data_IF_354614245798
#
_entry.id   IF_354614245798
#
_cell.length_a   1.000
_cell.length_b   1.000
_cell.length_c   1.000
_cell.angle_alpha   90.00
_cell.angle_beta   90.00
_cell.angle_gamma   90.00
#
_symmetry.space_group_name_H-M   'P 1'
#
loop_
_entity.id
_entity.type
_entity.pdbx_description
1 polymer ?
#
# COMPACT_ATOMS: atom_id res chain seq x y z
N UNK A 1 19.19 -29.65 -47.84
CA UNK A 1 18.18 -29.74 -46.57
C UNK A 1 17.78 -28.46 -45.71
N UNK A 2 16.24 -28.43 -45.63
CA UNK A 2 15.70 -27.00 -45.66
C UNK A 2 16.24 -27.34 -43.98
N UNK A 3 16.61 -26.41 -43.29
CA UNK A 3 16.75 -25.99 -41.79
C UNK A 3 15.09 -25.16 -41.78
N UNK A 4 14.49 -26.17 -40.92
CA UNK A 4 13.05 -25.27 -40.41
C UNK A 4 13.67 -24.21 -39.74
N UNK A 5 13.67 -23.10 -40.19
CA UNK A 5 13.67 -21.87 -39.21
C UNK A 5 12.64 -21.73 -38.00
N UNK A 6 12.78 -22.21 -36.46
CA UNK A 6 12.12 -22.42 -35.69
C UNK A 6 11.47 -20.98 -35.58
N UNK A 7 10.89 -20.53 -35.82
CA UNK A 7 9.66 -19.32 -35.50
C UNK A 7 10.14 -19.12 -33.83
N UNK A 8 10.60 -17.73 -33.43
CA UNK A 8 10.51 -17.80 -31.83
C UNK A 8 9.02 -16.82 -31.79
N UNK A 9 8.48 -17.53 -31.17
CA UNK A 9 7.24 -17.09 -30.30
C UNK A 9 7.25 -16.11 -28.99
N UNK A 10 6.95 -14.88 -29.11
CA UNK A 10 6.94 -14.13 -27.65
C UNK A 10 5.58 -13.74 -27.10
N UNK A 11 4.71 -14.40 -26.64
CA UNK A 11 3.59 -13.89 -25.99
C UNK A 11 3.56 -12.83 -25.58
N UNK A 12 2.57 -11.81 -25.04
CA UNK A 12 2.72 -10.59 -24.51
C UNK A 12 1.47 -10.24 -23.86
N UNK A 13 1.68 -10.12 -22.58
CA UNK A 13 0.53 -9.51 -22.11
C UNK A 13 0.75 -7.64 -21.84
N UNK A 14 -0.38 -7.11 -22.57
CA UNK A 14 -0.06 -5.37 -21.74
C UNK A 14 -1.51 -4.95 -21.65
N UNK A 15 -1.53 -5.11 -20.31
CA UNK A 15 -2.27 -4.30 -19.23
C UNK A 15 -2.92 -2.74 -19.26
N UNK A 16 -3.52 -2.92 -20.35
CA UNK A 16 -3.97 -1.38 -20.87
C UNK A 16 -4.77 -1.17 -22.17
N UNK A 17 -6.17 -0.35 -21.59
CA UNK A 17 -6.94 -0.03 -22.77
C UNK A 17 -6.59 0.94 -23.81
N UNK A 18 -5.25 1.49 -23.71
CA UNK A 18 -4.88 2.19 -24.72
C UNK A 18 -3.82 1.27 -26.09
N UNK A 19 -4.68 1.26 -26.90
CA UNK A 19 -3.93 0.47 -28.45
C UNK A 19 -2.87 0.83 -28.64
N UNK A 20 -3.05 2.34 -29.19
CA UNK A 20 -1.70 3.30 -29.52
C UNK A 20 -0.09 2.56 -29.21
N UNK A 21 -0.39 2.81 -28.11
CA UNK A 21 0.75 2.52 -27.14
C UNK A 21 0.90 0.64 -26.85
N UNK A 22 -0.30 0.26 -26.76
CA UNK A 22 0.02 -1.21 -27.02
C UNK A 22 0.71 -1.60 -28.63
N UNK A 23 0.13 -1.35 -29.28
CA UNK A 23 0.40 -1.29 -30.97
C UNK A 23 2.12 -0.67 -30.87
N UNK A 24 2.15 0.43 -30.37
CA UNK A 24 3.52 0.71 -30.62
C UNK A 24 4.76 0.32 -29.56
N UNK A 25 4.29 -0.68 -28.89
CA UNK A 25 5.21 -1.50 -27.86
C UNK A 25 5.63 -2.84 -29.14
N UNK A 26 4.42 -3.21 -29.00
CA UNK A 26 4.61 -4.41 -30.20
C UNK A 26 5.57 -4.22 -31.42
N UNK A 27 5.00 -3.29 -32.04
CA UNK A 27 6.22 -3.04 -33.33
C UNK A 27 7.69 -2.47 -32.98
N UNK A 28 7.83 -2.14 -31.62
CA UNK A 28 9.40 -1.74 -30.47
C UNK A 28 9.69 -3.48 -30.96
N UNK A 29 9.22 -4.09 -30.19
CA UNK A 29 9.68 -5.30 -29.50
C UNK A 29 9.96 -6.35 -31.35
N UNK A 30 8.96 -6.06 -32.06
CA UNK A 30 9.23 -7.18 -33.30
C UNK A 30 10.75 -6.63 -33.75
N UNK A 31 10.57 -5.02 -33.76
CA UNK A 31 11.99 -4.56 -34.41
C UNK A 31 13.39 -4.67 -33.78
N UNK A 32 12.78 -4.75 -32.37
CA UNK A 32 14.55 -5.23 -31.67
C UNK A 32 14.70 -6.62 -31.83
N UNK A 33 13.66 -7.89 -31.81
CA UNK A 33 13.66 -9.41 -32.43
C UNK A 33 14.26 -9.53 -33.47
N UNK A 34 13.99 -9.08 -35.07
CA UNK A 34 14.09 -9.32 -35.90
C UNK A 34 15.56 -8.80 -35.76
N UNK A 35 15.94 -7.19 -35.25
CA UNK A 35 17.55 -7.08 -35.87
C UNK A 35 18.39 -7.92 -34.71
N UNK A 36 17.90 -8.72 -34.00
CA UNK A 36 18.82 -9.49 -33.46
C UNK A 36 18.75 -11.39 -33.72
N UNK A 37 17.48 -11.42 -34.43
CA UNK A 37 17.33 -12.72 -34.74
C UNK A 37 16.77 -12.58 -36.43
N UNK A 38 17.63 -13.25 -37.19
CA UNK A 38 17.56 -12.94 -38.57
C UNK A 38 16.40 -13.86 -39.02
N UNK A 39 15.56 -14.39 -38.10
CA UNK A 39 14.42 -15.53 -38.15
C UNK A 39 12.97 -14.78 -37.65
N UNK A 40 12.13 -14.89 -38.65
CA UNK A 40 10.88 -14.49 -38.24
C UNK A 40 10.35 -14.34 -36.44
N UNK A 41 10.28 -13.46 -35.78
CA UNK A 41 9.63 -13.48 -34.18
C UNK A 41 8.39 -12.89 -34.18
N UNK A 42 7.57 -13.86 -33.65
CA UNK A 42 6.26 -13.90 -33.81
C UNK A 42 5.70 -13.18 -32.46
N UNK A 43 5.48 -11.52 -32.21
CA UNK A 43 5.10 -10.50 -31.19
C UNK A 43 3.66 -11.11 -31.08
N UNK A 44 2.78 -11.85 -30.04
CA UNK A 44 1.71 -12.05 -29.88
C UNK A 44 0.93 -11.43 -28.59
N UNK A 45 -0.01 -10.66 -28.67
CA UNK A 45 -0.85 -10.15 -27.89
C UNK A 45 -1.54 -11.64 -27.05
N UNK A 46 -1.37 -11.90 -25.53
CA UNK A 46 -1.89 -12.68 -24.89
C UNK A 46 -3.33 -11.66 -23.75
N UNK A 47 -4.33 -12.30 -23.53
CA UNK A 47 -5.43 -12.13 -22.65
C UNK A 47 -4.87 -11.88 -20.88
N UNK A 48 -4.05 -13.33 -20.99
CA UNK A 48 -4.06 -13.51 -19.29
C UNK A 48 -2.64 -13.58 -19.10
N UNK A 49 -2.05 -12.79 -17.86
CA UNK A 49 -0.38 -13.24 -17.43
C UNK A 49 -0.14 -13.80 -17.84
N UNK A 50 -0.21 -15.31 -17.46
CA UNK A 50 -0.51 -16.52 -16.97
C UNK A 50 0.52 -16.94 -17.98
N UNK A 51 -0.27 -16.81 -19.58
CA UNK A 51 0.29 -17.13 -20.41
C UNK A 51 1.17 -16.20 -21.62
N UNK A 52 1.91 -15.20 -20.75
CA UNK A 52 3.23 -14.34 -21.34
C UNK A 52 4.13 -14.53 -20.62
N UNK A 53 5.27 -13.73 -21.84
CA UNK A 53 6.87 -14.29 -21.53
C UNK A 53 6.75 -12.89 -20.93
N UNK A 54 6.67 -11.66 -21.68
CA UNK A 54 6.35 -10.43 -21.37
C UNK A 54 5.63 -9.82 -20.85
N UNK A 55 5.22 -9.51 -19.30
CA UNK A 55 3.94 -8.48 -18.61
C UNK A 55 4.28 -7.35 -18.50
N UNK A 56 3.25 -6.12 -19.62
CA UNK A 56 3.43 -4.75 -19.18
C UNK A 56 2.44 -4.47 -18.17
N UNK A 57 2.78 -4.06 -17.24
CA UNK A 57 1.68 -3.40 -16.34
C UNK A 57 2.00 -1.66 -16.18
N UNK A 58 0.81 -1.23 -16.32
CA UNK A 58 0.30 0.00 -16.11
C UNK A 58 0.40 0.42 -14.17
N UNK A 59 1.16 1.22 -14.17
CA UNK A 59 1.02 1.29 -12.47
C UNK A 59 0.22 2.89 -11.98
N UNK A 60 -0.53 3.01 -11.20
CA UNK A 60 -1.35 4.63 -10.90
C UNK A 60 -0.01 5.05 -10.23
N UNK A 61 0.03 6.32 -9.93
CA UNK A 61 0.46 7.30 -8.60
C UNK A 61 0.45 6.22 -7.36
N UNK A 62 1.78 6.02 -6.47
CA UNK A 62 1.54 5.54 -5.31
C UNK A 62 1.22 4.02 -4.99
N UNK A 63 0.91 3.46 -5.92
CA UNK A 63 0.84 1.66 -5.88
C UNK A 63 2.45 1.15 -6.01
N UNK A 64 1.92 0.43 -4.88
CA UNK A 64 3.52 -0.91 -4.66
C UNK A 64 3.19 -1.96 -5.57
N UNK A 65 4.66 -2.15 -5.60
CA UNK A 65 4.70 -3.66 -6.59
C UNK A 65 3.39 -4.91 -6.00
N UNK A 66 3.83 -5.04 -4.34
CA UNK A 66 2.95 -6.04 -3.75
C UNK A 66 1.26 -5.64 -3.75
N UNK A 67 0.74 -4.31 -4.09
CA UNK A 67 -0.55 -4.44 -4.33
C UNK A 67 -1.39 -5.10 -5.21
N UNK A 68 -0.53 -5.80 -6.23
CA UNK A 68 -0.68 -6.92 -7.24
C UNK A 68 -0.14 -7.95 -7.25
N UNK A 69 1.31 -8.05 -6.70
CA UNK A 69 2.05 -9.37 -6.63
C UNK A 69 1.14 -9.32 -5.27
N UNK A 70 0.37 -10.38 -4.86
CA UNK A 70 -0.01 -10.78 -3.63
C UNK A 70 0.94 -11.41 -2.90
N UNK A 71 1.07 -10.66 -1.95
CA UNK A 71 2.35 -10.93 -1.04
C UNK A 71 2.03 -11.89 -0.21
N UNK A 72 1.14 -12.69 0.26
CA UNK A 72 0.84 -13.36 1.13
C UNK A 72 1.31 -14.64 0.33
N UNK A 73 0.68 -14.52 -1.04
CA UNK A 73 1.03 -16.09 -1.82
C UNK A 73 2.41 -15.80 -2.23
N UNK A 74 2.87 -15.15 -2.17
CA UNK A 74 4.51 -14.83 -3.22
C UNK A 74 5.27 -15.43 -1.92
N UNK A 75 4.86 -14.84 -0.40
CA UNK A 75 5.72 -15.77 0.81
C UNK A 75 5.39 -17.06 1.05
N UNK A 76 4.16 -17.52 0.62
CA UNK A 76 3.79 -18.94 1.22
C UNK A 76 3.69 -19.59 0.61
N UNK A 77 3.22 -19.34 -0.89
CA UNK A 77 3.33 -20.49 -1.90
C UNK A 77 4.39 -20.29 -3.37
N UNK A 78 5.23 -21.46 -2.81
CA UNK A 78 6.41 -21.14 -4.02
C UNK A 78 6.59 -21.68 -5.22
N UNK A 79 5.17 -22.01 -5.86
CA UNK A 79 4.88 -22.21 -7.12
C UNK A 79 4.36 -20.82 -7.74
N UNK A 80 3.65 -20.13 -6.91
CA UNK A 80 3.27 -18.58 -7.62
C UNK A 80 4.10 -17.65 -7.51
N UNK A 81 5.73 -17.60 -6.19
CA UNK A 81 6.78 -17.10 -6.76
C UNK A 81 7.29 -17.45 -7.79
N UNK A 82 7.73 -19.00 -7.60
CA UNK A 82 8.76 -19.17 -9.22
C UNK A 82 8.02 -18.92 -10.73
N UNK A 83 6.42 -18.83 -10.89
CA UNK A 83 5.85 -18.66 -12.09
C UNK A 83 6.20 -17.65 -11.82
N UNK A 84 5.89 -15.67 -11.05
CA UNK A 84 6.44 -15.00 -10.82
C UNK A 84 7.73 -14.19 -11.24
N UNK A 85 8.60 -15.22 -10.97
CA UNK A 85 9.95 -14.58 -10.95
C UNK A 85 10.28 -15.23 -12.58
N UNK A 86 9.69 -16.15 -12.80
CA UNK A 86 10.21 -16.69 -14.08
C UNK A 86 9.84 -15.87 -15.13
N UNK A 87 8.69 -15.12 -15.28
CA UNK A 87 8.25 -13.88 -16.12
C UNK A 87 9.29 -13.00 -16.19
N UNK A 88 9.43 -12.25 -17.35
CA UNK A 88 9.86 -10.46 -17.68
C UNK A 88 8.74 -9.06 -17.30
N UNK A 89 8.86 -8.69 -16.44
CA UNK A 89 8.02 -7.61 -16.25
C UNK A 89 8.48 -6.37 -16.73
N UNK A 90 7.62 -5.84 -17.40
CA UNK A 90 7.69 -4.35 -17.62
C UNK A 90 6.69 -3.16 -16.82
N UNK A 91 7.31 -2.27 -16.07
CA UNK A 91 6.55 -1.70 -15.24
C UNK A 91 6.61 -0.11 -16.15
N UNK A 92 5.22 0.22 -16.17
CA UNK A 92 4.80 1.10 -17.13
C UNK A 92 4.43 2.73 -16.09
N UNK A 93 5.15 3.52 -15.53
CA UNK A 93 4.12 4.54 -14.73
C UNK A 93 3.87 6.36 -15.80
N UNK A 94 2.98 6.77 -14.85
CA UNK A 94 2.88 7.98 -15.80
C UNK A 94 4.27 9.03 -15.74
N UNK A 95 4.64 8.98 -14.76
CA UNK A 95 5.86 9.81 -13.98
C UNK A 95 7.31 9.35 -13.70
N UNK A 96 8.52 9.57 -13.76
CA UNK A 96 9.80 9.02 -13.15
C UNK A 96 9.32 8.97 -11.56
N UNK A 97 8.69 10.03 -10.85
CA UNK A 97 8.08 10.28 -9.50
C UNK A 97 7.85 9.24 -8.77
N UNK A 98 6.84 8.35 -9.53
CA UNK A 98 5.81 7.70 -9.12
C UNK A 98 6.27 6.35 -8.91
N UNK A 99 7.79 6.29 -9.56
CA UNK A 99 8.22 4.70 -9.07
C UNK A 99 9.10 4.93 -7.99
N UNK A 100 9.26 3.79 -6.81
CA UNK A 100 9.96 3.71 -5.59
C UNK A 100 11.69 3.47 -6.29
N UNK A 101 12.40 3.33 -6.33
CA UNK A 101 13.47 3.63 -6.68
C UNK A 101 14.18 2.56 -5.43
N UNK A 102 13.68 2.62 -4.34
CA UNK A 102 13.92 1.67 -3.45
C UNK A 102 13.87 0.24 -3.48
N UNK A 103 13.13 0.32 -4.53
CA UNK A 103 12.15 -1.09 -4.44
C UNK A 103 13.37 -2.03 -5.15
N UNK A 104 14.24 -3.05 -4.61
CA UNK A 104 15.18 -3.60 -5.62
C UNK A 104 14.30 -5.26 -5.19
N UNK A 105 13.35 -5.16 -5.93
CA UNK A 105 12.88 -7.14 -6.11
C UNK A 105 12.30 -7.17 -7.46
N UNK A 106 12.54 -8.59 -7.82
CA UNK A 106 13.50 -9.16 -9.39
C UNK A 106 11.67 -9.32 -9.92
N UNK A 107 10.89 -9.12 -9.10
CA UNK A 107 9.42 -9.57 -9.54
C UNK A 107 8.97 -7.77 -10.62
N UNK A 108 10.07 -6.83 -10.90
CA UNK A 108 10.40 -5.65 -11.82
C UNK A 108 12.00 -5.73 -12.65
N UNK A 109 11.84 -6.09 -13.39
CA UNK A 109 12.76 -6.60 -14.78
C UNK A 109 13.24 -4.99 -15.08
N UNK A 110 12.29 -4.35 -15.44
CA UNK A 110 12.30 -3.10 -16.27
C UNK A 110 11.32 -2.16 -15.86
N UNK A 111 11.87 -0.78 -15.52
CA UNK A 111 11.03 0.35 -15.52
C UNK A 111 10.98 1.58 -16.76
N UNK A 112 9.67 1.70 -17.30
CA UNK A 112 9.77 2.77 -17.99
C UNK A 112 8.70 3.85 -17.81
N UNK A 113 8.61 4.95 -18.26
CA UNK A 113 7.54 6.24 -18.01
C UNK A 113 6.90 6.35 -19.61
N UNK A 114 5.61 6.72 -19.27
CA UNK A 114 4.61 7.46 -20.21
C UNK A 114 5.68 8.39 -20.98
N UNK A 115 6.44 9.22 -20.86
CA UNK A 115 7.25 10.26 -21.22
C UNK A 115 8.33 10.31 -21.62
N UNK A 116 8.92 8.68 -21.56
CA UNK A 116 9.70 8.01 -22.26
C UNK A 116 10.21 8.25 -23.47
N UNK A 117 11.47 8.71 -24.40
CA UNK A 117 11.39 8.54 -26.10
C UNK A 117 11.43 7.33 -26.48
N UNK A 118 11.18 6.95 -27.77
CA UNK A 118 11.26 5.68 -28.19
C UNK A 118 12.55 5.05 -28.14
N UNK A 119 13.81 5.76 -28.16
CA UNK A 119 14.82 5.32 -28.17
C UNK A 119 15.30 4.76 -26.79
N UNK A 120 14.91 5.89 -25.52
CA UNK A 120 14.74 4.81 -24.43
C UNK A 120 14.26 3.65 -24.11
N UNK A 121 12.89 3.67 -24.34
CA UNK A 121 12.54 2.07 -24.38
C UNK A 121 13.04 1.11 -24.87
N UNK A 122 13.32 1.36 -25.94
CA UNK A 122 14.28 0.63 -26.93
C UNK A 122 14.99 -0.19 -25.90
N UNK A 123 16.11 0.89 -25.66
CA UNK A 123 17.26 0.25 -24.47
C UNK A 123 16.70 -0.02 -23.58
N UNK A 124 16.01 0.04 -23.08
CA UNK A 124 15.00 -0.68 -22.07
C UNK A 124 14.78 -2.58 -22.13
N UNK A 125 14.07 -2.11 -23.16
CA UNK A 125 13.80 -3.61 -23.72
C UNK A 125 14.83 -4.20 -24.49
N UNK A 126 15.66 -3.78 -25.00
CA UNK A 126 16.81 -4.25 -25.40
C UNK A 126 17.78 -4.89 -24.12
N UNK A 127 17.52 -3.97 -22.67
CA UNK A 127 18.59 -4.76 -21.82
C UNK A 127 17.42 -5.67 -21.12
N UNK A 128 16.31 -5.53 -21.07
CA UNK A 128 15.33 -6.30 -20.72
C UNK A 128 15.78 -7.94 -21.36
N UNK A 129 15.24 -8.06 -22.70
CA UNK A 129 15.83 -9.64 -22.95
C UNK A 129 17.46 -9.82 -23.92
N UNK A 130 18.52 -8.85 -23.92
CA UNK A 130 19.69 -9.25 -24.58
C UNK A 130 20.58 -8.91 -23.63
N UNK A 131 20.30 -8.51 -22.82
CA UNK A 131 21.38 -8.06 -21.64
C UNK A 131 21.43 -9.52 -20.76
N UNK A 132 22.74 -10.11 -20.58
CA UNK A 132 23.00 -11.06 -19.49
C UNK A 132 22.08 -10.79 -18.07
N UNK A 133 21.54 -9.55 -17.94
CA UNK A 133 20.55 -9.68 -16.42
C UNK A 133 19.59 -10.54 -16.67
N UNK A 134 20.09 -11.52 -16.09
CA UNK A 134 19.23 -12.56 -16.33
C UNK A 134 17.67 -12.44 -15.73
N UNK A 135 16.48 -13.28 -16.31
CA UNK A 135 15.36 -13.07 -15.73
C UNK A 135 15.19 -14.67 -15.36
N UNK A 136 14.65 -14.92 -14.46
CA UNK A 136 14.37 -15.57 -13.54
C UNK A 136 15.39 -16.44 -13.10
N UNK A 137 15.13 -17.11 -11.54
CA UNK A 137 16.18 -17.29 -9.97
C UNK A 137 17.10 -17.95 -10.03
N UNK A 138 18.25 -17.50 -9.77
CA UNK A 138 19.22 -17.53 -9.02
C UNK A 138 18.82 -17.84 -6.98
N UNK A 139 18.14 -18.70 -6.58
CA UNK A 139 17.55 -18.59 -5.31
C UNK A 139 18.14 -17.62 -4.46
N UNK A 140 19.36 -16.50 -4.76
CA UNK A 140 19.73 -15.71 -3.36
C UNK A 140 20.47 -14.71 -3.90
N UNK A 141 20.00 -13.85 -4.29
CA UNK A 141 21.10 -12.58 -4.60
C UNK A 141 20.27 -10.94 -4.09
N UNK A 142 19.11 -11.20 -3.34
CA UNK A 142 18.83 -9.82 -2.61
C UNK A 142 17.58 -10.45 -1.29
N UNK A 143 17.93 -10.12 0.28
CA UNK A 143 17.09 -10.43 1.14
C UNK A 143 15.78 -9.70 1.42
N UNK A 144 15.69 -8.70 0.59
CA UNK A 144 14.74 -7.41 0.50
C UNK A 144 12.95 -7.51 -0.35
N UNK A 145 13.22 -9.00 -0.95
CA UNK A 145 11.54 -9.06 -1.30
C UNK A 145 10.98 -9.54 -0.33
N UNK A 146 11.73 -10.48 0.76
CA UNK A 146 10.86 -11.48 1.41
C UNK A 146 10.34 -10.44 2.71
N UNK A 147 10.32 -8.90 2.68
CA UNK A 147 10.17 -8.15 3.56
C UNK A 147 8.66 -7.70 2.91
N UNK A 148 7.88 -8.25 1.69
CA UNK A 148 7.65 -7.45 0.90
C UNK A 148 7.44 -5.63 1.31
N UNK A 149 7.55 -4.74 1.06
CA UNK A 149 7.45 -3.10 1.51
C UNK A 149 5.58 -3.53 1.61
N UNK A 150 5.52 -3.21 2.93
CA UNK A 150 4.33 -3.63 3.55
C UNK A 150 3.00 -3.15 2.94
N UNK A 151 1.71 -3.19 3.54
CA UNK A 151 0.70 -2.80 3.10
C UNK A 151 1.09 -0.85 3.77
N UNK A 152 0.23 -0.18 3.21
CA UNK A 152 0.70 1.03 3.45
C UNK A 152 1.52 1.57 4.52
N UNK A 153 0.80 1.20 5.74
CA UNK A 153 1.73 1.43 7.26
C UNK A 153 0.30 2.64 7.73
N UNK A 154 -0.88 2.23 6.66
CA UNK A 154 -1.86 2.80 7.31
C UNK A 154 -2.91 2.64 8.66
N UNK A 155 -2.79 3.64 9.35
CA UNK A 155 -3.53 3.55 10.52
C UNK A 155 -4.66 3.09 10.71
N UNK A 156 -5.15 2.44 11.21
CA UNK A 156 -6.89 1.93 11.14
C UNK A 156 -8.12 2.90 10.90
N UNK A 157 -7.90 4.20 11.07
CA UNK A 157 -8.96 5.72 10.49
C UNK A 157 -8.39 5.79 9.40
N UNK A 158 -7.08 5.43 9.19
CA UNK A 158 -6.57 5.98 7.85
C UNK A 158 -6.87 5.64 6.76
N UNK A 159 -7.04 3.67 6.89
CA UNK A 159 -7.69 2.56 6.21
C UNK A 159 -9.74 2.98 5.96
N UNK A 160 -9.93 3.14 7.18
CA UNK A 160 -11.26 3.14 7.37
C UNK A 160 -12.16 4.88 6.42
N UNK A 161 -11.19 5.91 6.19
CA UNK A 161 -11.19 6.91 5.47
C UNK A 161 -11.42 6.62 4.05
N UNK A 162 -10.05 5.59 4.12
CA UNK A 162 -10.24 5.33 2.48
C UNK A 162 -11.26 4.55 1.82
N UNK A 163 -11.66 3.58 2.73
CA UNK A 163 -12.84 2.97 2.31
C UNK A 163 -14.26 3.76 1.85
N UNK A 164 -14.36 4.83 3.18
CA UNK A 164 -15.61 5.28 2.60
C UNK A 164 -15.18 6.74 1.88
N UNK A 165 -13.96 6.85 1.15
CA UNK A 165 -13.62 7.55 0.17
C UNK A 165 -13.59 6.93 -1.35
N UNK A 166 -13.60 5.71 -1.12
CA UNK A 166 -13.65 4.72 -1.95
C UNK A 166 -15.31 4.41 -2.79
N UNK A 167 -15.97 4.48 -1.65
CA UNK A 167 -17.05 4.24 -2.15
C UNK A 167 -17.98 5.64 -2.39
N UNK A 168 -17.24 6.87 -2.31
CA UNK A 168 -17.50 8.25 -3.09
C UNK A 168 -18.09 8.90 -2.11
N UNK A 169 -17.79 8.69 -1.32
CA UNK A 169 -18.62 9.43 0.12
C UNK A 169 -17.40 11.01 0.20
N UNK A 170 -18.10 11.91 0.39
CA UNK A 170 -18.27 13.38 0.61
C UNK A 170 -17.49 13.54 2.03
N UNK A 171 -16.81 14.37 2.05
CA UNK A 171 -16.16 14.86 3.54
C UNK A 171 -17.43 15.24 4.53
N UNK A 172 -18.11 15.76 4.42
CA UNK A 172 -18.64 16.20 5.52
C UNK A 172 -19.72 14.63 5.52
N UNK A 173 -20.34 14.06 5.40
CA UNK A 173 -20.58 12.35 5.28
C UNK A 173 -19.85 11.32 6.28
N UNK A 174 -18.34 11.69 5.29
CA UNK A 174 -17.31 10.77 6.71
C UNK A 174 -16.98 11.46 7.58
N UNK A 175 -16.85 12.77 8.14
CA UNK A 175 -16.73 13.07 9.11
C UNK A 175 -18.04 12.74 10.51
N UNK A 176 -18.89 12.66 9.52
CA UNK A 176 -20.14 12.31 10.59
C UNK A 176 -20.31 10.40 10.93
N UNK A 177 -19.76 9.99 9.74
CA UNK A 177 -19.61 8.40 9.97
C UNK A 177 -18.48 8.05 10.96
N UNK A 178 -17.16 8.85 10.51
CA UNK A 178 -15.96 8.56 11.65
C UNK A 178 -15.77 9.11 12.77
N UNK A 179 -17.03 10.26 13.29
CA UNK A 179 -16.83 10.90 14.41
C UNK A 179 -15.75 11.69 14.29
N UNK A 180 -15.08 12.05 13.56
CA UNK A 180 -14.31 13.61 13.52
C UNK A 180 -14.51 14.74 13.19
N UNK A 181 -13.68 15.77 12.87
CA UNK A 181 -13.66 17.33 12.06
C UNK A 181 -12.98 16.97 10.49
N UNK A 182 -13.95 17.98 10.04
CA UNK A 182 -13.31 17.98 9.04
C UNK A 182 -11.73 18.12 8.75
N UNK A 183 -11.35 18.86 9.20
CA UNK A 183 -9.37 19.14 10.01
C UNK A 183 -8.95 17.75 10.11
N UNK A 184 -9.69 16.59 11.20
CA UNK A 184 -9.04 15.70 10.86
C UNK A 184 -9.21 14.75 9.72
N UNK A 185 -10.09 15.09 8.99
CA UNK A 185 -9.81 13.93 7.58
C UNK A 185 -9.01 14.42 7.08
N UNK A 186 -8.80 15.82 6.47
CA UNK A 186 -7.73 16.60 5.84
C UNK A 186 -6.02 16.53 6.81
N UNK A 187 -5.89 15.99 7.77
CA UNK A 187 -5.10 15.37 8.73
C UNK A 187 -4.36 13.95 8.06
N UNK A 188 -5.55 13.15 7.97
CA UNK A 188 -5.57 11.47 7.65
C UNK A 188 -5.01 11.64 6.31
N UNK A 189 -5.90 12.47 5.97
CA UNK A 189 -5.67 13.02 3.73
C UNK A 189 -4.25 13.23 3.98
N UNK A 190 -3.54 13.60 4.73
CA UNK A 190 -1.98 14.08 4.01
C UNK A 190 -1.03 13.22 4.69
N UNK A 191 -1.35 12.76 5.72
CA UNK A 191 -0.69 11.59 6.55
C UNK A 191 -0.83 10.09 5.34
N UNK A 192 -1.87 10.02 4.89
CA UNK A 192 -2.30 9.00 3.87
C UNK A 192 -1.03 9.45 2.64
N UNK A 193 -1.51 10.17 2.05
CA UNK A 193 -0.51 10.65 0.77
C UNK A 193 1.14 10.95 1.06
N UNK A 194 1.45 11.27 2.11
CA UNK A 194 2.83 11.05 2.71
C UNK A 194 2.78 9.46 2.91
N UNK A 195 2.82 8.72 3.14
CA UNK A 195 3.03 7.10 2.91
C UNK A 195 2.95 6.32 2.30
N UNK A 196 2.39 7.07 1.20
CA UNK A 196 2.19 6.39 -0.47
C UNK A 196 3.01 7.29 -1.33
N UNK A 197 3.63 8.07 -0.88
CA UNK A 197 4.33 9.08 -1.49
C UNK A 197 3.84 9.73 -2.73
N UNK A 198 2.54 10.40 -2.42
CA UNK A 198 2.55 10.87 -3.20
C UNK A 198 1.92 12.17 -3.11
N UNK A 199 2.39 13.27 -3.72
CA UNK A 199 2.57 15.26 -3.69
C UNK A 199 1.15 15.88 -3.97
N UNK A 200 0.47 15.08 -5.54
CA UNK A 200 -0.59 16.01 -5.96
C UNK A 200 -2.20 15.11 -5.06
N UNK A 201 -2.80 16.19 -5.10
CA UNK A 201 -4.52 15.06 -4.76
C UNK A 201 -4.62 14.70 -6.46
N UNK A 202 -4.99 15.45 -7.38
CA UNK A 202 -4.97 14.61 -8.48
C UNK A 202 -4.32 12.59 -8.45
N UNK A 203 -3.29 12.71 -8.48
CA UNK A 203 -2.69 11.84 -8.71
C UNK A 203 -3.38 10.95 -7.48
N UNK A 204 -3.62 10.83 -5.63
CA UNK A 204 -4.03 10.73 -4.69
C UNK A 204 -5.65 10.01 -5.74
N UNK A 205 -6.26 10.79 -6.03
CA UNK A 205 -7.56 10.14 -6.74
C UNK A 205 -7.41 9.29 -7.52
N UNK A 206 -6.83 9.20 -8.40
CA UNK A 206 -6.30 7.80 -9.59
C UNK A 206 -5.76 6.98 -8.50
N UNK A 207 -5.19 6.98 -7.30
CA UNK A 207 -4.39 5.87 -6.92
C UNK A 207 -5.87 5.03 -6.56
N UNK A 208 -6.80 6.35 -5.55
CA UNK A 208 -8.22 5.45 -4.90
C UNK A 208 -8.92 5.06 -5.82
N UNK A 209 -8.78 5.23 -7.19
CA UNK A 209 -9.67 4.25 -8.01
C UNK A 209 -9.37 3.19 -8.70
N UNK A 210 -7.84 2.61 -8.14
CA UNK A 210 -7.40 1.68 -8.72
C UNK A 210 -8.08 0.53 -7.72
N UNK A 211 -8.13 -1.04 -8.73
CA UNK A 211 -9.11 -1.99 -8.57
C UNK A 211 -8.65 -2.81 -6.67
N UNK A 212 -7.32 -2.61 -7.24
CA UNK A 212 -6.24 -3.43 -5.52
C UNK A 212 -6.66 -2.39 -3.93
N UNK A 213 -6.17 -1.15 -4.46
CA UNK A 213 -7.49 -0.26 -3.44
C UNK A 213 -8.77 0.22 -2.88
N UNK A 214 -9.37 0.00 -3.71
CA UNK A 214 -11.01 0.34 -3.54
C UNK A 214 -11.25 -1.23 -3.30
N UNK A 215 -11.16 -1.99 -4.00
CA UNK A 215 -11.66 -3.32 -2.87
C UNK A 215 -10.97 -3.42 -1.73
N UNK A 216 -9.75 -4.05 -1.63
CA UNK A 216 -9.35 -3.72 0.01
C UNK A 216 -9.81 -3.14 1.26
N UNK A 217 -9.91 -1.75 0.53
CA UNK A 217 -10.73 -0.70 1.94
C UNK A 217 -11.91 -0.54 1.68
N UNK A 218 -12.70 -1.13 0.64
CA UNK A 218 -14.04 -1.22 0.62
C UNK A 218 -14.51 -2.61 1.59
N UNK A 219 -13.57 -3.31 2.24
CA UNK A 219 -14.02 -4.94 2.78
C UNK A 219 -13.43 -3.92 4.54
N UNK A 220 -12.98 -3.37 4.63
CA UNK A 220 -12.46 -3.02 5.97
C UNK A 220 -13.85 -2.07 6.37
N UNK A 221 -14.70 -1.27 5.73
CA UNK A 221 -15.96 -0.42 6.16
C UNK A 221 -17.23 -1.71 6.39
N UNK A 222 -17.59 -2.72 5.39
CA UNK A 222 -18.21 -3.45 5.54
C UNK A 222 -18.56 -4.19 7.25
N UNK A 223 -16.72 -4.87 7.38
CA UNK A 223 -16.48 -4.99 8.42
C UNK A 223 -17.28 -3.99 9.79
N UNK A 224 -16.25 -2.64 9.38
CA UNK A 224 -16.65 -1.42 10.48
C UNK A 224 -18.71 -1.88 10.90
N UNK A 225 -19.35 -1.64 9.81
CA UNK A 225 -20.29 -1.76 10.41
C UNK A 225 -21.50 -2.56 11.07
N UNK A 226 -20.56 -3.58 10.76
CA UNK A 226 -21.18 -4.73 11.67
C UNK A 226 -21.20 -4.73 13.41
N UNK A 227 -19.47 -4.05 13.57
CA UNK A 227 -18.84 -4.19 15.03
C UNK A 227 -19.60 -2.27 15.43
N UNK A 228 -19.82 -1.31 15.09
CA UNK A 228 -19.92 -0.16 15.05
C UNK A 228 -21.55 -0.14 15.64
N UNK A 229 -22.19 -0.50 16.22
CA UNK A 229 -23.41 -0.20 17.00
C UNK A 229 -22.85 0.72 18.19
N UNK A 230 -22.23 0.05 18.86
CA UNK A 230 -21.44 0.47 19.94
C UNK A 230 -20.69 2.01 20.40
N UNK A 231 -19.93 1.82 19.11
CA UNK A 231 -18.86 2.83 18.30
C UNK A 231 -19.74 4.36 18.31
N UNK A 232 -20.69 4.73 18.35
CA UNK A 232 -21.35 6.25 18.26
C UNK A 232 -21.16 6.53 19.55
N UNK A 233 -20.29 6.48 20.97
CA UNK A 233 -19.92 6.73 22.12
C UNK A 233 -19.48 7.59 22.04
N UNK A 234 -17.88 7.53 21.24
CA UNK A 234 -16.41 8.00 21.64
C UNK A 234 -16.48 9.21 20.99
N UNK A 235 -17.38 9.20 20.06
CA UNK A 235 -17.01 11.68 19.21
C UNK A 235 -18.61 11.81 19.05
N UNK A 236 -19.41 11.69 20.07
CA UNK A 236 -20.93 12.48 20.24
C UNK A 236 -20.14 14.08 20.13
N UNK A 237 -20.56 14.68 19.16
CA UNK A 237 -20.30 16.08 18.45
C UNK A 237 -20.52 16.96 19.70
N UNK A 238 -19.87 17.96 19.55
CA UNK A 238 -20.12 18.54 20.69
C UNK A 238 -21.54 19.30 20.90
N UNK A 239 -22.72 18.91 20.93
CA UNK A 239 -24.05 19.52 20.59
C UNK A 239 -24.02 20.32 22.49
N UNK A 240 -23.73 21.59 22.59
CA UNK A 240 -24.27 22.43 23.65
C UNK A 240 -23.97 21.51 25.03
N UNK A 241 -22.76 21.90 25.72
CA UNK A 241 -22.48 22.57 26.93
C UNK A 241 -21.10 22.39 27.48
N UNK A 242 -20.67 23.96 27.91
CA UNK A 242 -19.49 23.52 28.11
C UNK A 242 -18.66 23.36 29.63
N UNK A 243 -19.49 22.95 30.01
CA UNK A 243 -18.77 22.69 31.34
C UNK A 243 -18.25 21.20 31.99
N UNK A 244 -17.74 20.49 31.02
CA UNK A 244 -17.71 18.96 31.44
C UNK A 244 -16.25 18.34 30.48
N UNK A 245 -16.04 19.67 29.88
CA UNK A 245 -14.54 19.01 28.54
C UNK A 245 -13.66 18.38 29.22
N UNK A 246 -13.14 17.82 30.44
CA UNK A 246 -11.84 16.66 30.78
C UNK A 246 -12.26 15.73 31.02
N UNK A 247 -13.72 15.60 31.24
CA UNK A 247 -14.15 14.03 31.94
C UNK A 247 -14.50 13.46 30.32
N UNK A 248 -14.81 13.89 29.70
CA UNK A 248 -15.15 13.41 28.23
C UNK A 248 -13.90 13.28 27.40
N UNK A 249 -12.70 14.11 27.48
CA UNK A 249 -11.36 13.19 26.75
C UNK A 249 -10.71 12.40 27.55
N UNK A 250 -10.77 11.86 28.95
CA UNK A 250 -10.24 11.36 29.23
C UNK A 250 -11.30 9.78 28.94
N UNK A 251 -12.38 9.86 29.40
CA UNK A 251 -13.27 9.25 28.69
C UNK A 251 -13.11 8.56 27.37
N UNK A 252 -12.75 9.42 26.82
CA UNK A 252 -12.27 9.14 24.63
C UNK A 252 -10.91 8.15 24.88
N UNK A 253 -9.68 8.76 25.63
CA UNK A 253 -8.73 7.97 26.08
C UNK A 253 -8.93 6.23 26.14
N UNK A 254 -9.45 6.15 27.23
CA UNK A 254 -9.91 4.56 27.81
C UNK A 254 -10.40 4.03 26.20
N UNK A 255 -11.46 4.44 25.66
CA UNK A 255 -11.86 3.77 25.04
C UNK A 255 -11.16 3.36 23.62
N UNK A 256 -10.25 4.74 23.17
CA UNK A 256 -9.45 4.61 22.35
C UNK A 256 -8.39 3.41 22.33
N UNK A 257 -8.13 3.54 23.68
CA UNK A 257 -6.69 2.20 24.42
C UNK A 257 -7.71 1.14 24.55
N UNK A 258 -8.80 0.34 24.77
CA UNK A 258 -9.39 -0.38 24.78
C UNK A 258 -9.73 -0.66 23.37
N UNK A 259 -10.03 -0.16 22.19
CA UNK A 259 -10.01 -0.50 20.72
C UNK A 259 -8.79 -1.09 20.09
N UNK A 260 -7.39 -0.22 20.88
CA UNK A 260 -5.98 -0.53 20.38
C UNK A 260 -6.02 -2.09 21.03
N UNK A 261 -6.37 -2.18 22.10
CA UNK A 261 -5.69 -3.23 22.79
C UNK A 261 -6.41 -4.88 22.02
N UNK A 262 -7.45 -4.48 21.56
CA UNK A 262 -9.24 -5.52 20.98
C UNK A 262 -8.07 -6.09 19.76
N UNK A 263 -7.99 -4.82 18.80
CA UNK A 263 -7.40 -5.22 18.00
C UNK A 263 -5.92 -5.85 17.56
N UNK A 264 -5.12 -5.75 18.64
CA UNK A 264 -4.24 -6.97 19.38
C UNK A 264 -4.26 -7.73 19.48
N UNK A 265 -5.13 -8.14 19.81
CA UNK A 265 -5.93 -9.70 20.61
C UNK A 265 -6.45 -10.54 19.56
N UNK A 266 -6.82 -9.84 18.41
CA UNK A 266 -7.48 -10.64 17.50
C UNK A 266 -6.00 -10.96 16.29
N UNK A 267 -4.90 -10.43 16.56
CA UNK A 267 -3.58 -10.44 15.56
C UNK A 267 -2.60 -11.26 16.23
N UNK A 268 -2.66 -11.78 17.51
CA UNK A 268 -1.52 -12.51 18.37
C UNK A 268 -2.30 -13.22 19.41
N UNK A 269 -1.24 -14.71 19.39
CA UNK A 269 -2.20 -15.41 20.66
C UNK A 269 -1.73 -14.74 22.30
N UNK A 270 -2.45 -15.49 22.91
CA UNK A 270 -3.34 -14.34 24.37
C UNK A 270 -2.35 -14.25 25.07
N UNK A 271 -1.08 -14.48 24.78
CA UNK A 271 -0.21 -14.29 26.28
C UNK A 271 0.65 -13.46 26.62
N UNK A 272 0.75 -12.06 25.68
CA UNK A 272 1.19 -10.65 25.41
C UNK A 272 0.59 -9.83 25.88
N UNK A 273 0.90 -9.54 27.35
CA UNK A 273 0.42 -7.90 27.48
C UNK A 273 0.78 -6.98 26.87
N UNK A 274 -0.26 -6.26 26.48
CA UNK A 274 -0.35 -5.28 25.27
C UNK A 274 -0.25 -3.97 25.81
N UNK A 275 0.64 -3.46 25.44
CA UNK A 275 1.63 -1.90 25.81
C UNK A 275 1.51 -0.96 24.57
N UNK A 276 0.80 0.00 24.56
CA UNK A 276 0.86 1.33 24.19
C UNK A 276 1.65 2.13 24.11
N UNK A 277 1.88 3.22 22.88
CA UNK A 277 2.93 4.07 23.14
C UNK A 277 2.11 5.38 23.15
N UNK A 278 2.36 6.36 23.43
CA UNK A 278 1.68 8.18 23.51
C UNK A 278 1.18 8.04 21.99
N UNK A 279 2.29 8.10 20.87
CA UNK A 279 2.08 8.20 19.52
C UNK A 279 0.61 7.55 18.92
N UNK A 280 0.79 6.31 19.18
CA UNK A 280 -0.17 5.78 18.94
C UNK A 280 -1.86 6.11 19.57
N UNK A 281 -1.48 5.96 21.07
CA UNK A 281 -2.94 7.19 21.48
C UNK A 281 -3.56 7.95 21.22
N UNK A 282 -1.98 8.92 20.39
CA UNK A 282 -1.96 10.41 20.14
C UNK A 282 -2.78 10.23 18.51
N UNK A 283 -2.32 9.82 17.97
CA UNK A 283 -3.00 9.73 16.29
C UNK A 283 -4.14 8.63 16.22
N UNK A 284 -4.77 7.99 17.59
CA UNK A 284 -5.79 7.55 17.28
C UNK A 284 -6.75 8.56 17.77
N UNK A 285 -6.60 9.94 18.63
CA UNK A 285 -7.40 10.82 19.07
C UNK A 285 -7.53 11.58 18.41
N UNK A 286 -6.54 12.11 17.07
CA UNK A 286 -6.16 13.14 16.61
C UNK A 286 -5.41 14.26 17.47
N UNK A 287 -4.94 13.86 18.60
CA UNK A 287 -4.71 14.67 19.50
C UNK A 287 -2.65 15.02 19.60
N UNK A 288 -2.46 16.08 19.66
CA UNK A 288 -0.95 16.48 19.98
C UNK A 288 -0.44 15.25 20.85
N UNK A 289 0.93 14.74 20.69
CA UNK A 289 1.39 13.91 21.44
C UNK A 289 1.86 14.50 22.77
N UNK A 290 1.83 15.83 22.98
CA UNK A 290 2.31 16.39 24.05
C UNK A 290 0.98 16.94 25.26
N UNK A 291 -0.29 16.62 24.46
CA UNK A 291 -1.07 16.77 25.27
C UNK A 291 -1.40 15.46 25.14
N UNK A 292 -1.35 14.40 24.52
CA UNK A 292 -2.21 13.11 24.68
C UNK A 292 -0.94 12.59 26.21
N UNK A 293 0.19 13.13 25.85
CA UNK A 293 1.44 12.62 27.49
C UNK A 293 0.69 13.14 28.46
N UNK A 294 0.72 14.39 28.21
CA UNK A 294 -0.31 15.32 29.66
C UNK A 294 -1.56 14.62 30.20
N UNK A 295 -2.64 14.43 29.28
CA UNK A 295 -3.59 13.55 29.58
C UNK A 295 -3.59 12.11 30.51
N UNK A 296 -2.12 11.69 30.15
CA UNK A 296 -2.10 10.01 29.95
C UNK A 296 -1.57 10.25 31.62
N UNK A 297 -0.60 11.11 31.60
CA UNK A 297 0.18 11.65 33.18
C UNK A 297 -1.05 11.74 34.48
N UNK A 298 -1.93 12.84 33.91
CA UNK A 298 -3.15 12.69 34.83
C UNK A 298 -3.71 11.71 34.99
N UNK A 299 -4.24 10.95 33.98
CA UNK A 299 -4.90 9.61 34.03
C UNK A 299 -4.06 8.26 34.93
N UNK A 300 -3.11 8.34 34.93
CA UNK A 300 -1.92 7.47 35.56
C UNK A 300 -2.13 7.88 37.33
N UNK A 301 -2.09 9.38 37.56
CA UNK A 301 -2.43 10.13 38.69
C UNK A 301 -3.43 9.17 39.40
N UNK A 302 -4.63 9.33 38.30
CA UNK A 302 -5.83 8.59 38.92
C UNK A 302 -5.84 7.30 38.99
N UNK A 303 -5.03 6.76 38.68
CA UNK A 303 -4.57 4.73 38.50
C UNK A 303 -5.77 4.39 37.61
N UNK A 304 -6.30 5.21 36.29
CA UNK A 304 -7.15 5.10 35.42
C UNK A 304 -5.61 3.88 34.15
N UNK A 305 -4.58 4.45 34.10
CA UNK A 305 -3.75 3.39 33.41
C UNK A 305 -2.50 3.61 34.41
N UNK A 306 -1.80 2.58 33.69
CA UNK A 306 -0.02 2.48 34.24
C UNK A 306 0.67 3.05 32.71
N UNK A 307 1.36 3.36 33.57
CA UNK A 307 2.98 3.89 32.56
C UNK A 307 4.04 2.69 32.71
N UNK A 308 5.18 2.06 31.97
CA UNK A 308 6.39 1.77 31.90
C UNK A 308 7.37 2.29 31.19
N UNK A 309 8.38 2.99 31.78
CA UNK A 309 9.61 3.32 31.12
C UNK A 309 10.31 2.16 30.42
N UNK A 310 10.20 2.26 28.77
CA UNK A 310 11.12 1.58 28.28
C UNK A 310 12.34 2.21 27.57
N UNK A 311 13.76 1.85 27.58
CA UNK A 311 14.65 2.77 27.05
C UNK A 311 15.59 3.58 28.29
N UNK A 312 16.83 3.98 27.90
CA UNK A 312 17.48 4.83 28.68
C UNK A 312 17.98 6.31 27.87
N UNK A 313 18.06 7.09 28.97
CA UNK A 313 18.25 8.55 28.32
C UNK A 313 17.28 8.80 27.34
N UNK A 314 17.76 9.74 26.05
CA UNK A 314 17.41 10.20 25.04
C UNK A 314 15.99 9.50 24.29
N UNK A 315 16.05 7.94 24.07
CA UNK A 315 15.37 7.09 24.30
C UNK A 315 14.53 6.58 24.81
N UNK A 316 14.04 7.61 25.73
CA UNK A 316 13.03 6.82 26.81
C UNK A 316 11.67 7.10 26.32
N UNK A 317 11.15 6.21 26.11
CA UNK A 317 9.74 5.77 25.30
C UNK A 317 8.90 5.47 26.63
N UNK A 318 7.15 6.36 26.99
CA UNK A 318 6.29 5.65 27.68
C UNK A 318 5.82 4.97 27.17
N UNK A 319 5.48 3.52 27.85
CA UNK A 319 4.02 3.10 26.95
C UNK A 319 3.50 2.72 28.17
N UNK A 320 2.03 2.87 27.86
CA UNK A 320 0.74 3.09 28.45
C UNK A 320 -0.05 0.90 28.40
N UNK A 321 -0.66 1.44 29.73
CA UNK A 321 -1.65 -0.06 29.76
C UNK A 321 -3.10 0.70 30.47
N UNK A 322 -3.90 0.26 30.44
CA UNK A 322 -5.11 0.29 31.15
C UNK A 322 -5.33 -0.30 32.10
N UNK A 323 -5.13 0.32 33.57
CA UNK A 323 -5.27 -0.79 34.97
C UNK A 323 -6.55 -1.31 34.98
N UNK A 324 -5.58 -2.12 35.59
CA UNK A 324 -6.91 -3.43 35.56
C UNK A 324 -7.94 -3.15 36.57
#
# INVERSE_FOLDING_TARGET
MVSAVKNIYLPVHIATENNYFSMGLIFLLKELFEEEYQSGVIVSKVSEPKDADLVVKFHSPGEKVFDWVGCHEFQTQNDYKFNMLGKKWLSVYPRTEHYDRNINCPVVNSVITMRNSVATIRRKLFSLFFADSMSGPPDLRKPNCSKCPGPYQLAWREQLMLGYLSQGLGHYEISQKMGCTIKALSSYRRSIMRKINIKRYSDFVLWLGTRSVSEKYAEIVKHHVEEYADDRLIWKTKVVSEVDGESDDKYRVLQSMKRLTSSRLHLRSPENEIWLTTREIANEMDISIYSMRYLLCQMENTGAVISIKTGSGRSNTLRWKLAS
#
